data_IF_194550146142
#
_entry.id   IF_194550146142
#
_cell.length_a   1.000
_cell.length_b   1.000
_cell.length_c   1.000
_cell.angle_alpha   90.00
_cell.angle_beta   90.00
_cell.angle_gamma   90.00
#
_symmetry.space_group_name_H-M   'P 1'
#
loop_
_entity.id
_entity.type
_entity.pdbx_description
1 polymer ?
#
# COMPACT_ATOMS: atom_id res chain seq x y z
N UNK A 1 11.81 49.49 -57.75
CA UNK A 1 12.49 48.77 -56.61
C UNK A 1 11.90 49.31 -55.12
N UNK A 2 10.85 47.91 -55.22
CA UNK A 2 10.34 47.71 -54.01
C UNK A 2 10.11 46.07 -53.87
N UNK A 3 11.06 45.81 -52.94
CA UNK A 3 10.79 44.43 -52.50
C UNK A 3 10.46 44.02 -51.54
N UNK A 4 9.45 42.26 -52.06
CA UNK A 4 8.41 41.96 -51.21
C UNK A 4 8.98 41.22 -49.87
N UNK A 5 7.93 41.75 -48.72
CA UNK A 5 8.41 41.24 -47.35
C UNK A 5 8.82 39.99 -46.96
N UNK A 6 9.21 39.78 -46.60
CA UNK A 6 9.85 38.17 -46.21
C UNK A 6 8.42 37.75 -45.34
N UNK A 7 8.35 35.81 -45.44
CA UNK A 7 7.36 35.42 -45.04
C UNK A 7 7.67 35.64 -43.33
N UNK A 8 6.29 35.72 -42.75
CA UNK A 8 6.55 35.22 -41.42
C UNK A 8 6.32 33.92 -40.72
N UNK A 9 7.20 33.03 -40.24
CA UNK A 9 7.24 31.83 -39.95
C UNK A 9 5.88 31.61 -39.07
N UNK A 10 4.94 31.37 -38.97
CA UNK A 10 3.94 30.69 -38.28
C UNK A 10 4.15 29.50 -37.67
N UNK A 11 4.41 29.83 -35.73
CA UNK A 11 4.81 29.13 -34.82
C UNK A 11 3.76 27.72 -34.89
N UNK A 12 4.27 26.80 -34.56
CA UNK A 12 3.84 25.40 -34.21
C UNK A 12 3.08 25.93 -33.41
N UNK A 13 1.52 25.48 -33.17
CA UNK A 13 0.53 25.12 -32.12
C UNK A 13 1.03 24.07 -31.17
N UNK A 14 1.20 23.84 -30.50
CA UNK A 14 1.35 22.62 -29.29
C UNK A 14 0.58 21.66 -30.29
N UNK A 15 0.89 20.41 -29.71
CA UNK A 15 0.01 19.05 -29.77
C UNK A 15 -1.07 19.24 -28.52
N UNK A 16 -2.31 18.67 -29.05
CA UNK A 16 -3.14 18.17 -27.87
C UNK A 16 -2.59 16.87 -26.94
N UNK A 17 -1.29 16.36 -27.39
CA UNK A 17 -0.77 15.16 -26.98
C UNK A 17 0.74 15.25 -26.49
N UNK A 18 0.89 16.62 -26.14
CA UNK A 18 1.46 17.07 -25.89
C UNK A 18 1.76 17.07 -24.40
N UNK A 19 2.01 16.11 -23.04
CA UNK A 19 2.14 16.24 -21.65
C UNK A 19 3.10 17.08 -21.33
N UNK A 20 2.97 18.37 -21.41
CA UNK A 20 3.54 19.01 -20.58
C UNK A 20 3.75 18.83 -18.61
N UNK A 21 4.08 18.33 -18.54
CA UNK A 21 5.38 17.79 -17.31
C UNK A 21 4.72 18.77 -16.16
N UNK A 22 3.62 18.93 -15.44
CA UNK A 22 3.14 19.05 -14.61
C UNK A 22 4.25 18.98 -13.34
N UNK A 23 4.71 20.39 -12.49
CA UNK A 23 5.14 19.68 -11.83
C UNK A 23 4.06 19.54 -10.40
N UNK A 24 4.07 18.33 -9.59
CA UNK A 24 2.85 18.35 -8.74
C UNK A 24 2.59 19.54 -7.83
N UNK A 25 1.40 19.82 -7.48
CA UNK A 25 1.48 20.94 -6.30
C UNK A 25 1.60 20.25 -5.32
N UNK A 26 2.50 20.66 -4.39
CA UNK A 26 2.75 19.72 -2.56
C UNK A 26 2.12 20.24 -2.26
N UNK A 27 0.73 19.17 -1.86
CA UNK A 27 -0.52 19.29 -1.10
C UNK A 27 0.53 18.13 0.47
N UNK A 28 0.57 18.95 1.29
CA UNK A 28 0.98 18.81 2.86
C UNK A 28 2.42 17.69 3.10
N UNK A 29 3.26 18.85 3.31
CA UNK A 29 4.67 18.26 3.95
C UNK A 29 4.07 18.33 5.26
N UNK A 30 4.10 17.13 5.87
CA UNK A 30 4.09 16.40 7.46
C UNK A 30 5.45 16.69 8.08
N UNK A 31 5.59 17.77 8.51
CA UNK A 31 6.90 17.81 9.35
C UNK A 31 7.22 17.11 10.62
N UNK A 32 7.88 16.03 10.98
CA UNK A 32 8.11 15.38 11.66
C UNK A 32 9.86 15.75 12.80
N UNK A 33 9.57 16.45 14.11
CA UNK A 33 10.18 17.20 14.30
C UNK A 33 11.26 16.22 15.15
N UNK A 34 12.24 15.50 15.12
CA UNK A 34 13.03 14.40 16.33
C UNK A 34 14.16 16.03 16.63
N UNK A 35 14.10 15.47 18.24
CA UNK A 35 15.21 16.78 19.03
C UNK A 35 16.21 16.07 18.78
N UNK A 36 17.22 17.21 18.57
CA UNK A 36 18.53 17.34 17.82
C UNK A 36 19.69 16.98 19.48
N UNK A 37 20.07 15.77 19.47
CA UNK A 37 21.35 15.84 20.23
C UNK A 37 22.65 16.10 19.28
N UNK A 38 23.61 17.02 19.76
CA UNK A 38 24.63 17.69 19.26
C UNK A 38 25.94 16.51 19.14
N UNK A 39 26.74 16.26 18.40
CA UNK A 39 28.00 16.35 18.09
C UNK A 39 28.71 15.46 16.56
N UNK A 40 28.63 16.86 16.15
CA UNK A 40 29.68 16.39 15.16
C UNK A 40 29.82 15.30 13.82
N UNK A 41 29.41 15.81 12.76
CA UNK A 41 30.14 16.26 11.29
C UNK A 41 28.98 16.91 10.49
N UNK A 42 29.05 17.50 9.80
CA UNK A 42 28.58 18.61 9.19
C UNK A 42 29.03 18.34 7.08
N UNK A 43 28.39 16.62 6.99
CA UNK A 43 28.68 16.56 5.60
C UNK A 43 26.89 16.56 5.03
N UNK A 44 26.72 16.98 4.51
CA UNK A 44 25.34 16.90 3.63
C UNK A 44 24.36 16.04 3.81
N UNK A 45 23.23 16.03 4.60
CA UNK A 45 22.13 15.30 4.81
C UNK A 45 21.08 15.81 3.85
N UNK A 46 21.21 16.49 2.75
CA UNK A 46 20.71 17.64 2.43
C UNK A 46 19.55 17.31 0.54
N UNK A 47 20.17 16.05 0.19
CA UNK A 47 20.08 15.83 -1.51
C UNK A 47 19.63 14.39 -1.56
N UNK A 48 19.18 13.49 -0.06
CA UNK A 48 18.74 12.21 -0.84
C UNK A 48 17.38 12.40 -1.78
N UNK A 49 17.34 12.46 -2.92
CA UNK A 49 16.11 12.59 -3.59
C UNK A 49 15.09 11.11 -3.20
N UNK A 50 14.09 11.26 -3.22
CA UNK A 50 13.73 9.87 -2.78
C UNK A 50 13.59 9.17 -4.31
N UNK A 51 13.56 7.52 -4.03
CA UNK A 51 14.01 6.98 -4.76
C UNK A 51 13.19 6.90 -6.18
N UNK A 52 13.39 7.25 -7.07
CA UNK A 52 12.48 7.59 -8.08
C UNK A 52 11.92 6.17 -8.53
N UNK A 53 10.57 6.08 -8.18
CA UNK A 53 9.54 4.92 -8.66
C UNK A 53 9.63 5.11 -10.14
N UNK A 54 10.43 3.58 -10.94
CA UNK A 54 10.60 3.21 -11.86
C UNK A 54 9.22 3.37 -12.57
N UNK A 55 8.65 4.09 -12.99
CA UNK A 55 7.41 3.84 -13.97
C UNK A 55 7.51 2.83 -15.30
N UNK A 56 7.05 2.08 -14.93
CA UNK A 56 6.82 1.04 -15.84
C UNK A 56 5.72 1.14 -16.99
N UNK A 57 5.99 0.77 -18.35
CA UNK A 57 4.66 0.96 -18.99
C UNK A 57 3.51 -0.12 -18.88
N UNK A 58 2.44 0.39 -19.20
CA UNK A 58 1.13 -0.39 -18.99
C UNK A 58 1.63 -1.78 -19.25
N UNK A 59 1.35 -3.17 -19.07
CA UNK A 59 1.66 -4.34 -19.87
C UNK A 59 0.27 -4.64 -20.43
N UNK A 60 -0.83 -4.13 -20.17
CA UNK A 60 -1.92 -3.91 -20.69
C UNK A 60 -2.67 -5.26 -20.83
N UNK A 61 -2.18 -6.18 -19.65
CA UNK A 61 -2.86 -7.47 -19.10
C UNK A 61 -4.33 -7.24 -18.49
N UNK A 62 -4.95 -7.85 -19.03
CA UNK A 62 -6.58 -7.68 -18.73
C UNK A 62 -6.74 -8.83 -17.69
N UNK A 63 -6.25 -10.27 -17.65
CA UNK A 63 -5.91 -11.17 -16.76
C UNK A 63 -4.41 -11.34 -16.29
N UNK A 64 -4.35 -11.30 -14.43
CA UNK A 64 -3.43 -12.07 -13.95
C UNK A 64 -3.03 -13.23 -14.18
N UNK A 65 -1.68 -13.56 -14.63
CA UNK A 65 -0.69 -14.48 -14.88
C UNK A 65 -1.13 -15.43 -13.57
N UNK A 66 -1.03 -15.38 -12.36
CA UNK A 66 -1.66 -15.95 -11.28
C UNK A 66 -2.62 -15.21 -10.13
N UNK A 67 -3.94 -15.93 -10.06
CA UNK A 67 -4.89 -15.54 -9.34
C UNK A 67 -4.48 -15.49 -8.25
N UNK A 68 -5.61 -14.55 -7.30
CA UNK A 68 -5.43 -14.26 -5.75
C UNK A 68 -5.84 -15.93 -5.03
N UNK A 69 -4.92 -16.38 -4.48
CA UNK A 69 -4.79 -17.78 -3.86
C UNK A 69 -5.45 -17.88 -2.32
N UNK A 70 -7.07 -17.59 -2.47
CA UNK A 70 -7.68 -17.47 -0.96
C UNK A 70 -7.32 -18.42 -0.14
N UNK A 71 -7.18 -19.67 0.04
CA UNK A 71 -6.57 -20.98 0.45
C UNK A 71 -4.98 -20.68 1.32
N UNK A 72 -4.21 -20.43 0.19
CA UNK A 72 -3.16 -20.04 0.56
C UNK A 72 -2.79 -18.49 1.77
N UNK A 73 -3.50 -17.61 1.10
CA UNK A 73 -3.30 -16.43 2.06
C UNK A 73 -3.98 -16.72 3.20
N UNK A 74 -5.13 -17.44 3.20
CA UNK A 74 -5.93 -17.94 4.99
C UNK A 74 -4.96 -18.21 5.66
N UNK A 75 -4.38 -19.55 4.99
CA UNK A 75 -3.10 -20.19 5.99
C UNK A 75 -2.31 -19.54 6.58
N UNK A 76 -1.93 -18.27 5.58
CA UNK A 76 -0.93 -17.58 6.01
C UNK A 76 -1.26 -16.49 7.12
N UNK A 77 -2.57 -16.04 7.13
CA UNK A 77 -3.86 -15.72 7.83
C UNK A 77 -3.30 -16.26 9.54
N UNK A 78 -4.22 -17.25 9.52
CA UNK A 78 -3.96 -18.26 10.38
C UNK A 78 -2.27 -18.64 11.31
N UNK A 79 -1.43 -18.99 10.06
CA UNK A 79 -0.24 -18.78 11.18
C UNK A 79 0.26 -17.61 11.51
N UNK A 80 0.09 -16.62 11.15
CA UNK A 80 0.59 -14.98 11.48
C UNK A 80 0.03 -14.86 12.65
N UNK A 81 -1.66 -15.12 12.90
CA UNK A 81 -2.58 -15.12 14.16
C UNK A 81 -1.79 -15.92 15.63
N UNK A 82 -1.80 -17.16 15.09
CA UNK A 82 -1.19 -18.43 15.76
C UNK A 82 0.12 -17.58 17.12
N UNK A 83 0.78 -16.30 16.50
CA UNK A 83 1.51 -16.26 17.12
C UNK A 83 1.19 -15.51 18.18
N UNK A 84 -0.29 -15.14 18.81
CA UNK A 84 -1.15 -14.19 19.65
C UNK A 84 -1.86 -15.29 20.88
N UNK A 85 -1.41 -16.33 20.14
CA UNK A 85 -1.51 -17.34 21.61
C UNK A 85 -0.99 -17.26 23.21
N UNK A 86 -0.14 -17.01 23.13
CA UNK A 86 1.08 -16.72 24.62
C UNK A 86 0.69 -15.06 25.14
N UNK A 87 -0.34 -14.67 23.64
CA UNK A 87 -0.14 -13.12 24.69
C UNK A 87 -1.18 -12.16 25.43
N UNK A 88 -1.31 -11.48 25.91
CA UNK A 88 -2.32 -11.05 26.42
C UNK A 88 -2.45 -9.60 26.55
N UNK A 89 -3.28 -8.65 26.46
CA UNK A 89 -4.56 -7.78 25.85
C UNK A 89 -3.36 -6.71 26.44
N UNK A 90 -2.99 -5.86 25.85
CA UNK A 90 -2.28 -4.32 26.44
C UNK A 90 -2.58 -3.49 25.47
N UNK A 91 -2.78 -2.41 25.81
CA UNK A 91 -3.05 -1.43 24.53
C UNK A 91 -2.36 -1.04 23.77
N UNK A 92 -0.72 -0.70 24.47
CA UNK A 92 -0.30 -0.07 24.04
C UNK A 92 0.93 -1.50 22.87
N UNK A 93 1.24 -2.19 23.48
CA UNK A 93 1.24 -3.21 22.91
C UNK A 93 0.70 -4.08 21.81
N UNK A 94 -0.37 -4.03 21.90
CA UNK A 94 -1.45 -4.71 20.82
C UNK A 94 -1.41 -3.66 19.65
N UNK A 95 -1.03 -2.15 19.73
CA UNK A 95 -1.12 -1.54 19.08
C UNK A 95 0.01 -1.76 18.30
N UNK A 96 0.96 -1.89 18.57
CA UNK A 96 2.41 -2.15 17.99
C UNK A 96 2.18 -3.57 17.18
N UNK A 97 1.87 -4.57 17.71
CA UNK A 97 1.44 -5.99 17.02
C UNK A 97 0.85 -5.86 16.02
N UNK A 98 -0.80 -5.18 16.05
CA UNK A 98 -1.38 -4.89 14.91
C UNK A 98 -0.76 -4.36 13.72
N UNK A 99 -0.16 -3.44 13.90
CA UNK A 99 1.18 -3.03 13.01
C UNK A 99 2.27 -3.65 12.23
N UNK A 100 2.43 -4.84 13.66
CA UNK A 100 3.89 -5.83 12.68
C UNK A 100 3.25 -6.96 12.08
N UNK A 101 2.11 -7.59 12.13
CA UNK A 101 1.05 -8.58 11.82
C UNK A 101 0.33 -7.72 10.39
N UNK A 102 0.25 -6.90 10.16
CA UNK A 102 -0.86 -6.38 9.35
C UNK A 102 0.56 -6.09 7.96
N UNK A 103 2.03 -5.97 8.56
CA UNK A 103 2.63 -5.59 7.67
C UNK A 103 3.53 -7.30 7.04
N UNK A 104 3.48 -8.26 8.05
CA UNK A 104 4.26 -9.83 8.40
C UNK A 104 3.06 -10.34 6.98
N UNK A 105 1.65 -10.16 7.73
CA UNK A 105 0.76 -10.78 6.76
C UNK A 105 0.69 -10.17 4.76
N UNK A 106 0.90 -8.88 4.78
CA UNK A 106 1.06 -8.40 3.63
C UNK A 106 2.63 -8.79 2.33
N UNK A 107 3.60 -9.02 3.35
CA UNK A 107 4.70 -9.02 3.46
C UNK A 107 4.72 -10.81 2.49
N UNK A 108 4.36 -11.70 3.41
CA UNK A 108 4.57 -13.20 3.34
C UNK A 108 3.50 -13.64 1.99
N UNK A 109 2.33 -12.55 2.10
CA UNK A 109 1.35 -12.64 0.61
C UNK A 109 2.50 -12.31 -0.28
N UNK A 110 2.94 -11.27 -0.64
CA UNK A 110 3.45 -10.36 -1.58
C UNK A 110 4.58 -12.00 -2.22
N UNK A 111 4.96 -12.49 -1.18
CA UNK A 111 6.08 -13.56 -1.65
C UNK A 111 5.36 -14.75 -2.48
N UNK A 112 4.01 -14.86 -2.22
CA UNK A 112 3.65 -15.67 -3.61
C UNK A 112 3.21 -15.70 -5.30
N UNK A 113 4.01 -14.09 -5.29
CA UNK A 113 4.48 -13.92 -6.61
C UNK A 113 3.08 -13.25 -7.39
N UNK A 114 2.26 -12.80 -6.48
CA UNK A 114 1.18 -12.22 -7.20
C UNK A 114 1.04 -11.33 -7.85
N UNK A 115 2.15 -10.43 -8.39
CA UNK A 115 3.03 -9.90 -8.57
C UNK A 115 1.70 -8.36 -9.43
N UNK A 116 0.66 -8.43 -10.20
CA UNK A 116 -0.41 -7.91 -10.56
C UNK A 116 -1.61 -8.06 -9.81
N UNK A 117 -1.43 -8.12 -8.15
CA UNK A 117 -2.44 -8.06 -6.99
C UNK A 117 -1.41 -7.32 -6.17
N UNK A 118 -2.37 -6.08 -6.07
CA UNK A 118 -2.03 -4.85 -4.68
C UNK A 118 -2.71 -5.71 -4.14
N UNK A 119 -1.78 -5.95 -2.53
CA UNK A 119 -2.06 -6.39 -1.45
C UNK A 119 -2.49 -5.29 -0.29
N UNK A 120 -3.59 -5.48 0.18
CA UNK A 120 -3.89 -4.43 1.33
C UNK A 120 -4.13 -5.89 2.59
N UNK A 121 -3.54 -5.45 3.51
CA UNK A 121 -3.69 -6.48 4.84
C UNK A 121 -4.24 -5.63 5.72
N UNK A 122 -5.52 -6.16 6.60
CA UNK A 122 -6.36 -5.59 7.95
C UNK A 122 -6.30 -6.21 9.02
N UNK A 123 -5.61 -6.05 10.24
CA UNK A 123 -5.44 -6.58 11.22
C UNK A 123 -6.54 -5.71 12.37
N UNK A 124 -7.06 -6.44 13.30
CA UNK A 124 -7.62 -5.51 14.51
C UNK A 124 -7.59 -6.73 15.19
N UNK A 125 -7.41 -5.84 17.15
CA UNK A 125 -6.92 -6.80 17.57
C UNK A 125 -7.75 -6.19 18.91
N UNK A 126 -8.45 -6.73 19.77
CA UNK A 126 -9.44 -6.59 20.47
C UNK A 126 -9.47 -7.33 21.76
N UNK A 127 -9.56 -6.23 23.00
CA UNK A 127 -9.83 -6.91 23.72
C UNK A 127 -10.94 -8.08 24.06
N UNK A 128 -10.66 -9.12 24.78
CA UNK A 128 -11.94 -9.96 25.44
C UNK A 128 -12.93 -9.54 26.69
N UNK A 129 -13.87 -9.15 26.62
CA UNK A 129 -14.48 -8.32 27.57
C UNK A 129 -16.26 -8.69 27.58
N UNK A 130 -16.32 -9.97 27.47
CA UNK A 130 -17.85 -10.43 27.25
C UNK A 130 -18.71 -9.44 26.35
N UNK A 131 -18.16 -9.11 25.07
CA UNK A 131 -18.45 -8.01 24.31
C UNK A 131 -18.78 -8.55 22.69
N UNK A 132 -19.81 -8.28 21.88
CA UNK A 132 -19.59 -8.72 20.81
C UNK A 132 -19.30 -7.65 19.68
N UNK A 133 -18.48 -7.98 18.85
CA UNK A 133 -18.10 -7.53 17.67
C UNK A 133 -18.22 -8.13 16.27
N UNK A 134 -18.63 -7.46 15.16
CA UNK A 134 -19.23 -7.83 13.78
C UNK A 134 -18.32 -6.87 12.89
N UNK A 135 -17.25 -7.52 11.93
CA UNK A 135 -16.56 -6.95 11.03
C UNK A 135 -17.60 -7.16 9.72
N UNK A 136 -17.70 -6.39 8.93
CA UNK A 136 -18.13 -6.51 7.54
C UNK A 136 -17.76 -5.14 6.33
N UNK A 137 -17.78 -6.02 5.18
CA UNK A 137 -16.94 -5.07 4.34
C UNK A 137 -17.65 -4.93 3.11
N UNK A 138 -17.54 -3.99 2.01
CA UNK A 138 -18.64 -3.76 1.03
C UNK A 138 -17.70 -3.17 -0.28
N UNK A 139 -17.12 -3.83 -1.21
CA UNK A 139 -16.26 -3.71 -2.41
C UNK A 139 -16.88 -3.63 -3.57
N UNK A 140 -16.92 -2.39 -4.41
CA UNK A 140 -16.90 -2.84 -5.73
C UNK A 140 -15.35 -3.26 -6.27
N UNK A 141 -15.94 -4.15 -7.20
CA UNK A 141 -14.79 -4.73 -7.23
C UNK A 141 -14.89 -5.97 -8.51
N UNK A 142 -13.84 -6.32 -9.52
CA UNK A 142 -14.32 -7.62 -10.39
C UNK A 142 -14.00 -8.75 -9.75
N UNK A 143 -15.55 -9.62 -10.15
CA UNK A 143 -15.35 -10.83 -8.96
C UNK A 143 -14.65 -11.55 -10.05
N UNK A 144 -14.26 -11.70 -11.09
CA UNK A 144 -13.21 -12.62 -11.82
C UNK A 144 -11.65 -12.84 -11.12
N UNK A 145 -11.13 -10.95 -11.10
CA UNK A 145 -9.62 -10.58 -10.74
C UNK A 145 -9.71 -10.61 -9.32
N UNK A 146 -10.02 -9.97 -8.54
CA UNK A 146 -10.42 -9.31 -6.96
C UNK A 146 -10.86 -10.46 -6.17
N UNK A 147 -10.30 -10.46 -4.96
CA UNK A 147 -10.78 -11.39 -3.95
C UNK A 147 -10.38 -11.01 -2.67
N UNK A 148 -10.53 -11.86 -1.66
CA UNK A 148 -10.39 -11.76 -0.36
C UNK A 148 -10.21 -13.17 0.07
N UNK A 149 -9.32 -12.78 1.19
CA UNK A 149 -9.40 -13.71 2.51
C UNK A 149 -9.55 -13.64 3.84
N UNK A 150 -9.92 -13.85 5.10
CA UNK A 150 -9.76 -13.60 6.26
C UNK A 150 -9.68 -14.42 7.49
N UNK A 151 -9.46 -14.05 8.32
CA UNK A 151 -9.19 -15.40 9.30
C UNK A 151 -8.99 -14.33 11.01
N UNK A 152 -9.61 -15.59 12.46
CA UNK A 152 -10.15 -14.90 12.87
C UNK A 152 -9.14 -16.04 14.24
N UNK A 153 -8.67 -15.26 15.70
CA UNK A 153 -7.76 -15.89 16.03
C UNK A 153 -8.48 -15.30 17.90
N UNK A 154 -8.61 -16.26 18.70
CA UNK A 154 -9.33 -16.10 20.00
C UNK A 154 -8.10 -16.58 21.00
N UNK A 155 -7.87 -15.53 22.15
CA UNK A 155 -7.16 -15.87 23.27
C UNK A 155 -8.30 -16.26 24.88
N UNK A 156 -8.52 -16.28 25.77
CA UNK A 156 -8.79 -15.84 27.20
C UNK A 156 -9.08 -14.17 27.21
N UNK A 157 -7.52 -13.44 26.72
CA UNK A 157 -7.77 -12.26 27.00
C UNK A 157 -7.78 -11.34 25.63
N UNK A 158 -7.61 -11.75 24.50
CA UNK A 158 -7.85 -10.82 23.66
C UNK A 158 -8.58 -11.34 22.52
N UNK A 159 -9.36 -10.88 21.26
CA UNK A 159 -10.12 -11.39 20.15
C UNK A 159 -8.87 -10.64 18.83
N UNK A 160 -8.51 -11.22 17.76
CA UNK A 160 -7.97 -10.62 16.58
C UNK A 160 -8.67 -11.22 15.19
N UNK A 161 -8.58 -10.46 14.50
CA UNK A 161 -9.40 -10.57 12.88
C UNK A 161 -8.23 -10.11 12.53
N UNK A 162 -8.02 -10.64 11.27
CA UNK A 162 -7.18 -10.06 10.31
C UNK A 162 -7.75 -10.45 8.61
N UNK A 163 -7.98 -9.75 7.52
CA UNK A 163 -8.77 -9.15 6.45
C UNK A 163 -7.06 -9.11 5.22
N UNK A 164 -7.75 -9.77 4.38
CA UNK A 164 -6.23 -9.62 3.44
C UNK A 164 -7.10 -9.53 2.12
N UNK A 165 -7.07 -8.29 1.62
CA UNK A 165 -7.62 -8.20 -0.12
C UNK A 165 -6.60 -7.99 -1.28
N UNK A 166 -6.94 -8.72 -2.43
CA UNK A 166 -6.01 -8.56 -3.39
C UNK A 166 -6.56 -8.50 -4.47
N UNK A 167 -6.45 -6.81 -4.64
CA UNK A 167 -6.74 -5.71 -6.28
C UNK A 167 -5.97 -6.33 -7.21
N UNK A 168 -6.91 -6.25 -8.58
CA UNK A 168 -6.58 -6.66 -9.70
C UNK A 168 -5.31 -5.22 -9.65
N UNK A 169 -4.39 -4.97 -10.35
CA UNK A 169 -3.89 -3.52 -10.76
C UNK A 169 -3.67 -3.80 -12.73
N UNK A 170 -3.81 -3.03 -12.68
CA UNK A 170 -3.77 -2.60 -14.63
C UNK A 170 -2.81 -2.00 -14.80
#
# INVERSE_FOLDING_TARGET
MEDAPAPQQRERRGSLFEVKSSKPKICGSSVMTMAIQPESSYEDISFRRPPQKIQYENTYKMVPDVRFQAGKVKTIIDESLATLEKEEYDVYHCRELAKHLSQDIKDKVKELGMSRHKIISWVTIGQKCDQSMRIGSRCLWDDGNDNFAWGEFKNPSLVATAIVYGIYQD
#
